data_IF_536014081467
#
_entry.id   IF_536014081467
#
_cell.length_a   1.000
_cell.length_b   1.000
_cell.length_c   1.000
_cell.angle_alpha   90.00
_cell.angle_beta   90.00
_cell.angle_gamma   90.00
#
_symmetry.space_group_name_H-M   'P 1'
#
loop_
_entity.id
_entity.type
_entity.pdbx_description
1 polymer ?
#
# COMPACT_ATOMS: atom_id res chain seq x y z
N UNK A 1 -2.35 15.72 12.48
CA UNK A 1 -2.78 16.58 11.44
C UNK A 1 -1.42 16.98 10.02
N UNK A 2 -1.16 15.97 10.04
CA UNK A 2 -0.50 15.68 8.96
C UNK A 2 -1.55 14.90 7.79
N UNK A 3 -1.09 15.25 6.09
CA UNK A 3 -1.88 14.39 5.16
C UNK A 3 -1.95 13.35 4.93
N UNK A 4 -3.00 12.60 4.12
CA UNK A 4 -2.64 11.43 3.70
C UNK A 4 -3.22 10.68 4.70
N UNK A 5 -3.68 10.60 6.14
CA UNK A 5 -4.36 9.71 7.00
C UNK A 5 -5.25 9.07 6.43
N UNK A 6 -5.72 7.81 6.48
CA UNK A 6 -6.96 6.76 5.85
C UNK A 6 -7.35 6.27 6.85
N UNK A 7 -8.46 5.69 7.50
CA UNK A 7 -9.32 4.58 8.08
C UNK A 7 -9.04 3.72 6.84
N UNK A 8 -8.70 1.99 7.37
CA UNK A 8 -8.57 0.92 6.24
C UNK A 8 -9.01 -0.17 6.86
N UNK A 9 -9.69 -0.84 5.80
CA UNK A 9 -10.28 -2.29 5.66
C UNK A 9 -10.27 -2.88 4.52
N UNK A 10 -9.73 -3.83 4.81
CA UNK A 10 -10.14 -5.16 3.75
C UNK A 10 -10.88 -6.45 3.95
N UNK A 11 -11.67 -6.91 3.59
CA UNK A 11 -12.46 -8.42 4.16
C UNK A 11 -12.45 -9.06 3.07
N UNK A 12 -11.98 -10.28 3.56
CA UNK A 12 -12.20 -11.02 2.43
C UNK A 12 -12.51 -12.40 2.92
N UNK A 13 -12.75 -13.82 1.76
CA UNK A 13 -13.00 -15.77 2.83
C UNK A 13 -12.03 -16.01 3.71
N UNK A 14 -12.43 -16.24 4.70
CA UNK A 14 -11.50 -17.39 5.57
C UNK A 14 -10.80 -17.66 5.14
N UNK A 15 -9.29 -17.36 5.29
CA UNK A 15 -8.11 -17.83 4.50
C UNK A 15 -7.50 -17.36 3.89
N UNK A 16 -7.99 -16.50 3.18
CA UNK A 16 -7.82 -15.53 1.58
C UNK A 16 -6.48 -14.66 1.97
N UNK A 17 -6.38 -14.08 3.29
CA UNK A 17 -5.25 -13.11 3.54
C UNK A 17 -4.07 -14.25 4.37
N UNK A 18 -2.94 -13.98 3.63
CA UNK A 18 -1.50 -14.18 4.46
C UNK A 18 -1.73 -13.85 5.92
N UNK A 19 -1.62 -14.12 6.67
CA UNK A 19 -1.08 -13.76 8.14
C UNK A 19 0.35 -13.67 8.33
N UNK A 20 0.36 -11.98 8.33
CA UNK A 20 1.85 -11.92 8.04
C UNK A 20 2.23 -11.12 9.24
N UNK A 21 3.62 -11.38 10.00
CA UNK A 21 3.52 -10.86 11.17
C UNK A 21 4.12 -9.80 11.15
N UNK A 22 4.09 -8.98 12.45
CA UNK A 22 4.49 -7.37 12.36
C UNK A 22 6.02 -6.96 12.43
N UNK A 23 6.43 -7.40 10.76
CA UNK A 23 7.69 -6.55 10.14
C UNK A 23 7.81 -5.51 9.13
N UNK A 24 9.11 -5.66 8.51
CA UNK A 24 9.11 -5.09 7.29
C UNK A 24 8.59 -6.34 5.87
N UNK A 25 8.38 -5.34 5.07
CA UNK A 25 8.03 -6.11 3.52
C UNK A 25 8.60 -5.14 2.89
N UNK A 26 9.82 -5.50 1.52
CA UNK A 26 9.61 -4.55 0.81
C UNK A 26 8.95 -5.08 -0.64
N UNK A 27 8.51 -4.18 -1.00
CA UNK A 27 7.11 -4.13 -1.89
C UNK A 27 7.29 -3.16 -3.39
N UNK A 28 6.52 -3.88 -4.56
CA UNK A 28 6.58 -3.56 -5.59
C UNK A 28 5.40 -3.55 -6.36
N UNK A 29 4.78 -2.49 -6.45
CA UNK A 29 3.45 -2.57 -7.39
C UNK A 29 3.31 -1.98 -8.39
N UNK A 30 2.10 -2.31 -9.13
CA UNK A 30 1.62 -1.47 -10.67
C UNK A 30 -0.02 -1.94 -10.46
N UNK A 31 0.05 -1.48 -11.66
CA UNK A 31 -1.54 -0.92 -12.06
C UNK A 31 -1.79 -1.85 -13.32
N UNK A 32 -2.94 -2.10 -13.19
CA UNK A 32 -3.24 -3.19 -14.54
C UNK A 32 -2.25 -2.98 -16.05
N UNK A 33 -1.95 -1.95 -16.40
CA UNK A 33 -1.30 -1.76 -17.34
C UNK A 33 0.12 -2.16 -18.02
N UNK A 34 0.17 -2.86 -16.59
CA UNK A 34 2.15 -3.81 -16.55
C UNK A 34 1.73 -4.80 -15.33
N UNK A 35 0.75 -5.09 -15.00
CA UNK A 35 0.70 -6.10 -14.94
C UNK A 35 1.55 -7.57 -15.22
N UNK A 36 1.99 -8.97 -14.38
CA UNK A 36 2.85 -9.66 -15.09
C UNK A 36 4.18 -9.31 -15.49
N UNK A 37 4.61 -7.92 -15.25
CA UNK A 37 6.20 -7.50 -15.76
C UNK A 37 6.86 -7.35 -14.58
N UNK A 38 6.57 -7.50 -13.20
CA UNK A 38 7.83 -7.25 -12.68
C UNK A 38 8.15 -8.27 -11.83
N UNK A 39 9.06 -8.46 -11.49
CA UNK A 39 10.06 -9.23 -10.28
C UNK A 39 10.70 -8.97 -9.50
N UNK A 40 10.88 -8.42 -7.96
CA UNK A 40 11.62 -8.20 -7.21
C UNK A 40 12.57 -9.62 -6.90
N UNK A 41 13.09 -10.72 -7.60
CA UNK A 41 14.41 -11.05 -7.84
C UNK A 41 15.17 -10.58 -8.69
N UNK A 42 14.67 -9.65 -9.64
CA UNK A 42 15.35 -8.84 -10.81
C UNK A 42 15.31 -7.56 -10.10
N UNK A 43 16.96 -6.72 -10.67
CA UNK A 43 17.15 -5.60 -10.01
C UNK A 43 16.31 -4.72 -10.45
N UNK A 44 16.23 -3.17 -9.37
CA UNK A 44 15.13 -1.99 -9.33
C UNK A 44 15.10 -1.63 -11.03
N UNK A 45 16.42 -1.43 -11.13
CA UNK A 45 16.00 -1.52 -13.05
C UNK A 45 15.68 -1.90 -14.02
N UNK A 46 15.58 -2.85 -14.01
CA UNK A 46 15.21 -4.02 -14.52
C UNK A 46 13.45 -3.90 -14.60
N UNK A 47 13.10 -3.42 -13.63
CA UNK A 47 11.81 -3.61 -13.32
C UNK A 47 10.95 -2.20 -13.91
N UNK A 48 11.93 -0.82 -13.93
CA UNK A 48 11.65 0.13 -14.01
C UNK A 48 11.52 -0.09 -15.41
N UNK A 49 12.15 -0.66 -16.00
CA UNK A 49 12.46 -1.06 -17.70
C UNK A 49 11.35 -1.48 -18.19
N UNK A 50 10.43 -2.58 -17.52
CA UNK A 50 10.05 -3.53 -17.96
C UNK A 50 8.63 -2.48 -17.79
N UNK A 51 8.23 -2.05 -16.44
CA UNK A 51 6.88 -1.72 -16.36
C UNK A 51 7.04 -0.29 -17.10
N UNK A 52 7.89 0.49 -17.84
CA UNK A 52 7.88 1.39 -19.04
C UNK A 52 7.63 0.88 -19.78
N UNK A 53 8.30 0.02 -20.54
CA UNK A 53 7.95 -0.92 -21.83
C UNK A 53 6.82 -0.86 -22.19
N UNK A 54 5.75 -1.82 -20.68
CA UNK A 54 4.47 -2.08 -20.52
C UNK A 54 3.63 -1.15 -20.90
N UNK A 55 3.96 -0.07 -20.23
CA UNK A 55 2.55 1.21 -20.10
C UNK A 55 3.13 2.66 -21.41
N UNK A 56 4.57 1.76 -22.83
CA UNK A 56 4.47 2.58 -23.82
C UNK A 56 5.13 4.20 -23.21
N UNK A 57 6.00 4.37 -22.10
CA UNK A 57 6.38 5.14 -21.62
C UNK A 57 7.60 5.09 -21.65
N UNK A 58 8.92 6.09 -21.52
CA UNK A 58 10.40 6.48 -21.14
C UNK A 58 10.26 6.40 -19.49
N UNK A 59 11.67 5.86 -19.49
CA UNK A 59 11.73 6.05 -17.59
C UNK A 59 11.73 7.75 -17.05
N UNK A 60 12.01 8.45 -18.15
CA UNK A 60 11.97 10.19 -17.47
C UNK A 60 10.54 10.35 -17.62
N UNK A 61 9.41 9.49 -17.95
CA UNK A 61 8.04 10.00 -17.95
C UNK A 61 7.37 8.95 -16.85
N UNK A 62 8.56 8.01 -16.62
CA UNK A 62 7.39 7.00 -15.35
C UNK A 62 7.58 7.92 -14.27
N UNK A 63 6.51 7.45 -13.04
CA UNK A 63 6.41 8.37 -11.68
C UNK A 63 6.47 6.87 -11.14
N UNK A 64 7.63 6.42 -10.00
CA UNK A 64 7.48 6.11 -8.84
C UNK A 64 7.15 6.80 -7.73
N UNK A 65 5.84 6.15 -7.22
CA UNK A 65 5.95 6.69 -5.47
C UNK A 65 6.55 5.54 -4.83
N UNK A 66 7.17 6.05 -3.54
CA UNK A 66 7.83 5.73 -2.53
C UNK A 66 7.48 6.68 -1.38
N UNK A 67 8.24 6.07 0.01
CA UNK A 67 8.36 6.08 1.32
C UNK A 67 9.53 7.22 1.53
N UNK A 68 9.50 8.20 2.01
CA UNK A 68 10.63 8.99 2.47
C UNK A 68 11.12 8.94 3.85
N UNK A 69 12.00 8.15 3.75
CA UNK A 69 12.28 7.67 5.11
C UNK A 69 13.93 7.02 4.59
N UNK A 70 14.83 7.65 5.72
CA UNK A 70 16.23 6.92 5.58
C UNK A 70 16.88 5.50 4.90
N UNK A 71 16.09 4.78 5.39
CA UNK A 71 16.13 3.64 4.35
C UNK A 71 15.94 3.47 2.90
N UNK A 72 15.67 4.39 2.14
CA UNK A 72 14.90 4.82 0.75
C UNK A 72 16.22 6.04 0.18
N UNK A 73 16.70 6.03 0.83
CA UNK A 73 17.87 7.57 0.29
C UNK A 73 18.69 7.26 -0.81
N UNK A 74 19.73 5.88 -0.77
CA UNK A 74 19.75 5.28 -1.83
C UNK A 74 19.38 4.99 -3.15
N UNK A 75 18.27 4.15 -3.18
CA UNK A 75 17.53 4.13 -3.91
C UNK A 75 16.39 4.94 -5.10
N UNK A 76 15.99 6.05 -3.82
CA UNK A 76 15.34 7.42 -4.38
C UNK A 76 16.85 8.08 -5.40
N UNK A 77 18.16 7.86 -5.06
CA UNK A 77 18.48 8.40 -5.63
C UNK A 77 19.41 7.43 -6.94
N UNK A 78 19.37 6.12 -6.88
CA UNK A 78 19.28 5.48 -8.36
C UNK A 78 18.30 5.86 -8.86
N UNK A 79 17.32 5.74 -8.49
CA UNK A 79 15.86 5.58 -9.67
C UNK A 79 15.79 7.14 -10.15
N UNK A 80 15.96 8.49 -9.41
CA UNK A 80 16.22 10.07 -9.85
C UNK A 80 17.64 9.86 -10.92
N UNK A 81 18.61 9.43 -11.18
CA UNK A 81 19.87 9.18 -11.78
C UNK A 81 19.41 8.49 -13.02
N UNK A 82 18.39 7.60 -12.82
CA UNK A 82 17.52 7.08 -14.17
C UNK A 82 17.01 8.07 -14.74
N UNK A 83 16.68 9.15 -14.43
CA UNK A 83 15.48 9.84 -15.21
C UNK A 83 14.00 9.80 -14.52
N UNK A 84 13.87 8.61 -13.53
CA UNK A 84 12.64 8.37 -13.23
C UNK A 84 12.20 10.16 -11.96
N UNK A 85 10.82 9.92 -12.46
CA UNK A 85 9.92 10.83 -11.14
C UNK A 85 9.87 9.82 -10.05
N UNK A 86 10.34 10.45 -8.85
CA UNK A 86 10.13 9.82 -7.54
C UNK A 86 9.32 10.93 -6.64
N UNK A 87 8.10 10.38 -6.35
CA UNK A 87 7.25 11.11 -5.50
C UNK A 87 8.00 10.29 -3.79
N UNK A 88 8.11 11.08 -3.19
CA UNK A 88 8.97 10.62 -1.55
C UNK A 88 7.48 11.07 -0.68
N UNK A 89 6.10 10.20 0.08
CA UNK A 89 5.74 10.39 0.58
C UNK A 89 6.35 10.08 1.78
N UNK A 90 5.96 11.07 2.91
CA UNK A 90 6.22 10.32 4.66
C UNK A 90 5.90 9.24 5.43
N UNK A 91 4.43 9.30 4.74
CA UNK A 91 3.61 7.82 5.66
C UNK A 91 2.46 7.31 4.59
N UNK A 92 1.81 6.08 4.66
CA UNK A 92 0.77 5.70 3.95
C UNK A 92 1.11 4.78 2.33
N UNK A 93 1.40 3.95 2.61
CA UNK A 93 2.09 3.15 1.28
C UNK A 93 1.28 2.47 1.16
N UNK A 94 -0.53 1.95 1.67
CA UNK A 94 -1.38 1.50 1.15
C UNK A 94 -2.34 2.27 0.43
N UNK A 95 -2.14 4.00 0.71
CA UNK A 95 -2.66 5.05 -0.38
C UNK A 95 -2.08 4.91 -1.20
N UNK A 96 -0.69 5.00 -1.29
CA UNK A 96 0.08 5.05 -2.37
C UNK A 96 -0.08 3.41 -3.13
N UNK A 97 -0.10 2.62 -2.93
CA UNK A 97 -0.30 1.16 -3.77
C UNK A 97 -1.42 1.50 -4.66
N UNK A 98 -2.20 1.98 -3.65
CA UNK A 98 -4.04 2.26 -4.65
C UNK A 98 -3.75 2.91 -6.17
N UNK A 99 -2.51 4.52 -5.60
CA UNK A 99 -2.53 5.55 -6.55
C UNK A 99 -2.22 4.62 -7.99
N UNK A 100 -1.17 3.47 -8.07
CA UNK A 100 -0.71 2.85 -8.98
C UNK A 100 -2.12 2.30 -10.06
N UNK A 101 -3.12 2.06 -9.51
CA UNK A 101 -4.38 1.83 -10.21
C UNK A 101 -5.37 2.11 -10.67
N UNK A 102 -5.50 3.98 -10.02
CA UNK A 102 -6.02 4.85 -10.07
C UNK A 102 -6.02 5.58 -11.60
N UNK A 103 -6.90 5.88 -12.63
CA UNK A 103 -7.06 6.65 -14.22
C UNK A 103 -6.75 7.95 -13.65
N UNK A 104 -6.85 8.75 -12.81
CA UNK A 104 -6.38 10.16 -12.62
C UNK A 104 -5.61 10.17 -11.45
N UNK A 105 -4.94 9.14 -11.48
CA UNK A 105 -3.13 9.40 -10.65
C UNK A 105 -2.02 9.07 -11.71
N UNK A 106 -1.30 10.10 -11.62
CA UNK A 106 -0.01 10.23 -12.61
C UNK A 106 1.01 8.76 -11.88
N UNK A 107 1.08 8.28 -11.07
CA UNK A 107 1.65 7.31 -10.61
C UNK A 107 1.51 6.00 -10.99
N UNK A 108 2.52 5.49 -11.77
CA UNK A 108 2.82 4.34 -12.52
C UNK A 108 3.07 2.99 -11.88
N UNK A 109 3.90 3.15 -10.83
CA UNK A 109 3.92 1.47 -9.66
C UNK A 109 4.61 2.58 -8.37
N UNK A 110 4.83 1.82 -7.42
CA UNK A 110 5.21 1.93 -6.15
C UNK A 110 6.70 0.89 -5.55
N UNK A 111 7.32 1.41 -5.29
CA UNK A 111 8.77 0.19 -4.83
C UNK A 111 8.94 1.25 -3.40
N UNK A 112 8.78 0.13 -1.92
CA UNK A 112 9.01 0.84 -1.04
C UNK A 112 9.37 -0.53 0.26
N UNK A 113 10.02 0.06 1.23
CA UNK A 113 9.90 -0.87 2.21
C UNK A 113 8.94 -0.36 3.25
N UNK A 114 8.02 -0.87 3.54
CA UNK A 114 7.05 -0.72 4.71
C UNK A 114 6.33 -2.03 5.49
N UNK A 115 5.59 -1.55 6.47
CA UNK A 115 4.63 -2.63 7.49
C UNK A 115 4.47 -3.88 6.52
N UNK A 116 4.39 -5.00 6.73
CA UNK A 116 4.28 -6.30 6.44
C UNK A 116 2.36 -6.84 6.21
N UNK A 117 1.46 -6.08 7.23
CA UNK A 117 0.50 -5.87 7.31
C UNK A 117 -0.30 -5.05 6.37
N UNK A 118 0.48 -3.58 6.44
CA UNK A 118 0.25 -2.95 5.07
C UNK A 118 0.15 -3.28 3.90
N UNK A 119 1.09 -4.02 3.24
CA UNK A 119 1.65 -5.15 2.20
C UNK A 119 0.79 -5.56 1.88
N UNK A 120 -0.30 -6.65 3.06
CA UNK A 120 -1.74 -7.54 3.03
C UNK A 120 -2.66 -7.28 2.59
N UNK A 121 -2.93 -5.94 3.30
CA UNK A 121 -3.95 -4.82 2.38
C UNK A 121 -3.85 -4.47 1.07
N UNK A 122 -2.66 -4.00 0.49
CA UNK A 122 -2.04 -3.49 -0.65
C UNK A 122 -2.73 -4.75 -1.34
N UNK A 123 -2.02 -5.64 -1.23
CA UNK A 123 -2.47 -7.00 -2.16
C UNK A 123 -3.93 -7.05 -2.82
N UNK A 124 -4.49 -7.17 -1.44
CA UNK A 124 -5.67 -7.59 -1.65
C UNK A 124 -6.83 -6.28 -2.41
N UNK A 125 -6.44 -5.01 -2.25
CA UNK A 125 -7.10 -3.90 -2.58
C UNK A 125 -6.48 -3.80 -4.08
N UNK A 126 -5.07 -4.17 -4.49
CA UNK A 126 -4.58 -3.87 -5.88
C UNK A 126 -4.90 -5.58 -6.62
N UNK A 127 -5.25 -6.75 -6.45
CA UNK A 127 -5.89 -7.91 -6.87
C UNK A 127 -7.46 -7.51 -7.21
N UNK A 128 -8.32 -6.73 -6.02
CA UNK A 128 -9.57 -6.17 -6.66
C UNK A 128 -9.57 -5.03 -7.91
N UNK A 129 -8.43 -4.60 -7.95
CA UNK A 129 -8.13 -3.54 -9.04
C UNK A 129 -7.30 -4.02 -10.55
N UNK A 130 -7.37 -5.72 -10.32
CA UNK A 130 -6.50 -6.46 -11.46
C UNK A 130 -5.00 -5.67 -11.96
N UNK A 131 -4.43 -5.09 -10.42
CA UNK A 131 -2.87 -4.90 -10.91
C UNK A 131 -1.88 -5.71 -10.88
N UNK A 132 -0.84 -5.86 -9.82
CA UNK A 132 0.18 -6.85 -9.68
C UNK A 132 0.83 -6.23 -8.58
N UNK A 133 1.29 -7.24 -7.80
CA UNK A 133 2.33 -6.65 -6.25
C UNK A 133 3.32 -8.06 -6.19
N UNK A 134 4.47 -7.70 -5.91
CA UNK A 134 5.16 -8.63 -5.20
C UNK A 134 5.48 -8.25 -3.78
N UNK A 135 6.02 -9.04 -3.27
CA UNK A 135 6.30 -8.41 -1.53
C UNK A 135 7.64 -9.45 -1.30
N UNK A 136 8.60 -8.57 -0.45
CA UNK A 136 9.35 -9.98 0.46
C UNK A 136 9.87 -9.37 1.70
N UNK A 137 9.23 -10.46 2.39
CA UNK A 137 9.41 -9.84 3.57
C UNK A 137 11.12 -9.87 4.80
N UNK A 138 11.33 -8.64 5.08
CA UNK A 138 12.27 -8.60 5.49
C UNK A 138 12.76 -8.78 7.13
N UNK A 139 14.30 -8.87 7.84
CA UNK A 139 13.82 -9.06 9.22
C UNK A 139 14.53 -7.35 9.67
N UNK A 140 14.19 -6.91 10.66
CA UNK A 140 14.23 -5.59 11.07
C UNK A 140 16.10 -5.30 11.44
N UNK A 141 16.56 -5.72 11.80
CA UNK A 141 18.24 -5.41 11.23
C UNK A 141 18.71 -5.43 9.90
N UNK A 142 18.26 -5.93 9.01
CA UNK A 142 18.33 -5.98 7.50
C UNK A 142 17.69 -4.72 6.97
N UNK A 143 16.61 -3.67 7.90
CA UNK A 143 15.95 -2.88 7.17
C UNK A 143 16.09 -1.68 7.89
N UNK A 144 16.62 -1.68 9.38
CA UNK A 144 17.14 -0.68 10.34
C UNK A 144 18.62 -0.39 10.81
N UNK A 145 19.18 -1.42 10.11
CA UNK A 145 20.69 -1.25 9.97
C UNK A 145 20.79 -2.58 10.99
N UNK A 146 22.25 -2.86 11.32
CA UNK A 146 22.78 -3.84 11.97
C UNK A 146 22.96 -3.90 13.40
N UNK A 147 22.72 -3.18 14.44
CA UNK A 147 22.72 -3.01 15.72
C UNK A 147 22.27 -4.15 16.31
N UNK A 148 22.49 -4.56 17.54
CA UNK A 148 22.23 -5.35 18.27
C UNK A 148 20.48 -5.62 18.80
N UNK A 149 20.00 -4.52 19.00
CA UNK A 149 18.84 -4.09 19.45
C UNK A 149 18.38 -4.64 18.20
N UNK A 150 18.19 -4.38 17.06
CA UNK A 150 17.84 -4.50 15.43
C UNK A 150 17.56 -6.08 15.30
N UNK A 151 18.81 -6.74 15.43
CA UNK A 151 18.85 -8.30 15.61
C UNK A 151 18.45 -8.98 16.69
N UNK A 152 17.88 -8.31 17.88
CA UNK A 152 17.00 -8.78 18.97
C UNK A 152 15.65 -9.26 18.28
N UNK A 153 15.26 -8.31 17.66
CA UNK A 153 14.04 -7.80 17.40
C UNK A 153 13.83 -9.07 16.25
N UNK A 154 14.51 -8.69 15.18
CA UNK A 154 14.85 -9.39 13.86
C UNK A 154 14.56 -10.93 14.07
N UNK A 155 15.50 -11.54 15.34
CA UNK A 155 15.60 -13.07 15.19
C UNK A 155 13.95 -13.32 15.76
N UNK A 156 13.47 -12.47 16.82
CA UNK A 156 11.88 -12.44 17.02
C UNK A 156 11.18 -12.38 16.04
N UNK A 157 11.11 -11.77 14.78
CA UNK A 157 10.26 -11.31 13.94
C UNK A 157 10.66 -12.51 12.90
N UNK A 158 11.76 -13.50 12.61
CA UNK A 158 11.69 -14.37 12.13
C UNK A 158 11.25 -16.27 12.76
N UNK A 159 11.72 -16.49 13.99
CA UNK A 159 10.77 -17.16 14.99
C UNK A 159 9.24 -16.93 14.63
N UNK A 160 8.71 -15.61 14.50
CA UNK A 160 7.27 -15.52 14.09
C UNK A 160 7.18 -15.74 13.21
N UNK A 161 7.77 -15.61 11.89
CA UNK A 161 7.67 -16.60 10.72
C UNK A 161 7.42 -18.03 10.68
N UNK A 162 8.72 -18.50 11.60
CA UNK A 162 8.23 -19.94 11.39
C UNK A 162 6.85 -20.52 11.84
N UNK A 163 6.40 -19.48 13.41
CA UNK A 163 5.00 -20.08 13.88
C UNK A 163 3.96 -20.20 12.80
N UNK A 164 4.01 -18.79 11.91
CA UNK A 164 3.26 -18.57 11.11
C UNK A 164 3.10 -19.36 9.89
N UNK A 165 4.51 -20.56 9.28
CA UNK A 165 4.18 -20.94 8.36
C UNK A 165 5.00 -20.24 7.26
N UNK A 166 5.39 -18.75 7.04
CA UNK A 166 5.67 -18.02 6.69
C UNK A 166 7.18 -17.85 6.11
N UNK A 167 7.82 -17.48 5.13
CA UNK A 167 10.01 -17.40 5.04
C UNK A 167 9.70 -16.34 5.14
N UNK A 168 10.94 -15.90 5.83
CA UNK A 168 11.47 -14.42 5.05
C UNK A 168 12.20 -14.57 3.83
N UNK A 169 12.99 -13.20 3.21
CA UNK A 169 13.34 -13.42 2.34
C UNK A 169 13.47 -14.01 1.27
N UNK A 170 12.12 -14.41 0.83
CA UNK A 170 11.90 -15.18 0.14
C UNK A 170 10.55 -13.59 -0.80
N UNK A 171 10.23 -14.01 -2.36
CA UNK A 171 9.58 -13.15 -2.64
C UNK A 171 7.91 -14.05 -3.09
N UNK A 172 7.03 -13.19 -2.49
CA UNK A 172 5.60 -13.21 -2.08
C UNK A 172 5.55 -12.95 -3.55
N UNK A 173 4.20 -13.36 -4.69
CA UNK A 173 3.26 -13.22 -5.34
C UNK A 173 2.24 -12.36 -4.83
N UNK A 174 1.17 -11.56 -5.79
CA UNK A 174 0.16 -11.16 -4.89
C UNK A 174 -0.91 -12.18 -4.76
N UNK A 175 -0.78 -13.44 -5.23
CA UNK A 175 -1.57 -14.35 -4.85
C UNK A 175 -1.23 -15.06 -3.58
N UNK A 176 0.13 -15.13 -3.31
CA UNK A 176 0.50 -15.37 -2.07
C UNK A 176 -0.15 -15.28 -0.90
N UNK A 177 -0.09 -13.52 -1.38
CA UNK A 177 -0.81 -12.74 0.20
C UNK A 177 -2.27 -12.05 0.04
N UNK A 178 -2.95 -12.45 -1.26
CA UNK A 178 -4.26 -12.45 -1.44
C UNK A 178 -4.60 -13.54 -2.48
N UNK A 179 -5.51 -14.34 -1.77
CA UNK A 179 -5.69 -15.67 -2.40
C UNK A 179 -7.10 -15.84 -2.85
N UNK A 180 -7.97 -14.71 -3.03
CA UNK A 180 -9.31 -14.84 -3.40
C UNK A 180 -9.87 -13.53 -4.24
N UNK A 181 -10.49 -13.29 -5.23
CA UNK A 181 -11.10 -12.25 -5.45
C UNK A 181 -12.20 -11.85 -4.61
N UNK A 182 -12.89 -12.62 -4.21
CA UNK A 182 -14.23 -12.01 -3.08
C UNK A 182 -13.51 -11.27 -1.90
N UNK A 183 -12.96 -9.91 -2.41
CA UNK A 183 -12.03 -9.02 -1.87
C UNK A 183 -13.19 -7.94 -1.45
N UNK A 184 -13.67 -7.23 -0.16
CA UNK A 184 -14.26 -6.04 -0.02
C UNK A 184 -13.15 -5.13 -0.16
N UNK A 185 -12.85 -3.91 -0.25
CA UNK A 185 -11.76 -3.08 0.57
C UNK A 185 -12.63 -1.35 0.61
N UNK A 186 -12.23 -0.87 1.64
CA UNK A 186 -12.89 0.25 2.04
C UNK A 186 -11.73 0.74 2.47
N UNK A 187 -11.66 2.37 1.89
CA UNK A 187 -10.85 3.54 2.90
C UNK A 187 -12.09 4.87 3.13
N UNK A 188 -11.67 5.24 3.89
CA UNK A 188 -12.03 6.11 4.57
C UNK A 188 -11.23 7.63 4.67
N UNK A 189 -10.51 8.60 4.37
CA UNK A 189 -9.86 10.02 3.98
C UNK A 189 -9.89 10.36 5.53
N UNK A 190 -9.42 10.65 6.38
CA UNK A 190 -9.12 11.29 7.83
C UNK A 190 -8.53 12.45 7.47
N UNK A 191 -7.81 12.96 6.91
CA UNK A 191 -7.31 13.91 6.64
C UNK A 191 -7.10 14.09 4.71
N UNK A 192 -6.97 15.80 4.38
CA UNK A 192 -7.00 15.72 3.07
C UNK A 192 -5.82 14.97 2.38
N UNK A 193 -6.15 13.86 1.60
CA UNK A 193 -4.53 13.29 0.81
C UNK A 193 -5.14 13.18 -0.73
N UNK A 194 -4.22 12.36 -1.62
CA UNK A 194 -3.98 12.72 -2.86
C UNK A 194 -5.52 11.41 -3.47
N UNK A 195 -5.26 10.28 -2.30
CA UNK A 195 -6.52 9.49 -2.88
C UNK A 195 -7.75 9.91 -2.20
N UNK A 196 -7.98 10.79 -1.64
CA UNK A 196 -9.03 10.71 -0.60
C UNK A 196 -9.01 12.42 0.39
N UNK A 197 -10.67 12.81 0.06
CA UNK A 197 -10.48 13.95 0.83
C UNK A 197 -10.77 13.62 2.33
N UNK A 198 -10.40 14.17 3.19
CA UNK A 198 -10.14 14.56 5.02
C UNK A 198 -11.82 15.01 4.89
N UNK A 199 -11.98 14.59 6.64
CA UNK A 199 -12.90 14.76 7.76
C UNK A 199 -12.83 16.48 7.31
N UNK A 200 -14.20 16.84 6.93
CA UNK A 200 -14.33 18.10 7.30
C UNK A 200 -15.89 18.20 8.41
N UNK A 201 -15.54 18.90 8.93
CA UNK A 201 -16.83 19.82 10.31
C UNK A 201 -17.31 21.29 9.96
N UNK A 202 -18.33 21.74 10.14
CA UNK A 202 -19.17 22.63 10.23
C UNK A 202 -20.39 22.63 11.34
N UNK A 203 -19.97 23.38 12.28
CA UNK A 203 -21.09 22.99 13.34
C UNK A 203 -21.59 21.17 13.79
N UNK A 204 -22.85 20.70 13.41
CA UNK A 204 -23.59 19.72 13.43
C UNK A 204 -23.18 19.19 12.43
N UNK A 205 -23.01 19.16 11.25
CA UNK A 205 -22.39 18.16 9.96
C UNK A 205 -20.85 18.09 9.77
N UNK A 206 -20.51 16.92 9.33
CA UNK A 206 -19.01 16.20 9.02
C UNK A 206 -19.60 15.50 7.73
N UNK A 207 -18.67 15.69 7.15
CA UNK A 207 -18.22 15.25 5.71
C UNK A 207 -17.30 13.97 5.56
N UNK A 208 -17.62 13.01 4.48
CA UNK A 208 -16.27 12.27 4.51
C UNK A 208 -16.44 11.70 3.24
N UNK A 209 -14.91 11.18 2.93
CA UNK A 209 -14.98 10.67 1.47
C UNK A 209 -14.64 8.80 1.62
N UNK A 210 -15.20 8.10 1.04
CA UNK A 210 -14.68 7.01 0.90
C UNK A 210 -14.49 6.29 -0.22
N UNK A 211 -13.51 5.49 -0.11
CA UNK A 211 -13.24 4.73 -1.75
C UNK A 211 -13.70 2.77 -1.06
N UNK A 212 -14.64 2.35 -2.23
CA UNK A 212 -14.85 1.04 -2.05
C UNK A 212 -14.83 0.47 -3.51
N UNK A 213 -14.20 -0.53 -2.92
CA UNK A 213 -13.76 -1.15 -4.30
C UNK A 213 -14.04 -3.03 -3.74
N UNK A 214 -14.86 -3.46 -4.71
CA UNK A 214 -15.44 -5.27 -4.58
C UNK A 214 -14.57 -5.76 -5.57
N UNK A 215 -13.89 -6.64 -5.44
CA UNK A 215 -13.19 -7.56 -6.64
C UNK A 215 -13.88 -8.05 -7.55
N UNK A 216 -14.71 -8.75 -6.81
CA UNK A 216 -15.97 -9.73 -7.65
C UNK A 216 -16.58 -9.15 -8.47
N UNK A 217 -16.89 -7.64 -8.93
CA UNK A 217 -17.51 -6.89 -9.83
C UNK A 217 -16.55 -5.46 -10.09
N UNK A 218 -15.78 -6.13 -9.58
CA UNK A 218 -14.75 -5.41 -10.27
C UNK A 218 -15.08 -3.06 -10.08
N UNK A 219 -16.07 -2.99 -9.40
CA UNK A 219 -16.65 -2.16 -9.10
C UNK A 219 -15.78 -1.01 -8.14
N UNK A 220 -15.75 0.20 -8.24
CA UNK A 220 -15.32 1.25 -8.03
C UNK A 220 -15.84 2.34 -7.56
N UNK A 221 -16.04 2.69 -6.34
CA UNK A 221 -16.89 3.91 -5.66
C UNK A 221 -16.46 4.72 -4.51
N UNK A 222 -16.46 6.24 -5.41
CA UNK A 222 -16.29 6.98 -4.57
C UNK A 222 -17.44 7.23 -3.98
N UNK A 223 -17.79 7.33 -2.59
CA UNK A 223 -18.84 7.44 -1.54
C UNK A 223 -18.50 9.13 -0.78
N UNK A 224 -19.14 10.00 -1.33
CA UNK A 224 -19.61 11.43 -0.67
C UNK A 224 -20.41 11.16 0.52
N UNK A 225 -20.38 11.83 1.55
CA UNK A 225 -21.54 11.52 2.75
C UNK A 225 -21.73 12.64 3.33
N UNK A 226 -22.52 13.02 3.41
CA UNK A 226 -22.59 14.25 4.89
C UNK A 226 -23.76 13.51 6.18
N UNK A 227 -23.07 13.85 7.23
CA UNK A 227 -23.57 13.42 8.62
C UNK A 227 -24.07 14.51 9.42
N UNK A 228 -25.30 14.27 9.91
CA UNK A 228 -25.67 14.98 10.53
C UNK A 228 -25.55 14.35 12.01
N UNK A 229 -24.47 15.24 12.91
CA UNK A 229 -23.72 14.09 14.38
C UNK A 229 -25.05 14.21 15.82
N UNK A 230 -25.89 15.13 15.67
CA UNK A 230 -26.78 14.88 16.67
C UNK A 230 -27.61 13.72 16.53
N UNK A 231 -28.16 13.58 15.32
CA UNK A 231 -28.76 12.23 15.03
C UNK A 231 -28.30 10.87 14.77
N UNK A 232 -27.01 10.69 15.27
CA UNK A 232 -26.13 9.51 15.53
C UNK A 232 -26.33 8.86 17.09
N UNK A 233 -26.15 7.70 17.19
CA UNK A 233 -26.74 7.22 17.64
C UNK A 233 -25.83 7.70 19.34
N UNK A 234 -26.42 7.64 20.76
CA UNK A 234 -25.94 8.01 21.51
C UNK A 234 -24.67 7.95 21.96
N UNK A 235 -24.12 6.47 22.06
CA UNK A 235 -23.02 5.72 22.34
C UNK A 235 -21.58 6.71 20.95
N UNK A 236 -22.42 7.24 20.20
CA UNK A 236 -21.21 7.57 18.93
C UNK A 236 -21.21 9.07 19.34
N UNK A 237 -22.12 9.64 19.70
CA UNK A 237 -21.79 10.99 19.93
C UNK A 237 -21.21 11.59 20.92
N UNK A 238 -21.05 10.42 22.01
CA UNK A 238 -20.12 10.91 23.04
C UNK A 238 -18.65 10.69 22.99
N UNK A 239 -18.30 10.21 22.42
CA UNK A 239 -16.61 10.40 21.52
C UNK A 239 -16.32 11.16 20.50
N UNK A 240 -17.52 11.65 20.00
CA UNK A 240 -17.73 12.68 18.51
C UNK A 240 -17.91 14.22 18.92
N UNK A 241 -18.80 14.34 20.07
CA UNK A 241 -19.40 15.56 20.33
C UNK A 241 -18.32 16.11 21.63
#
# INVERSE_FOLDING_TARGET
GQSNALAVLAAGEKGSFLKAPDMYMEKLVVGPGAKGVIDLEKPLKENLENVASALNKTLDTLVVITLAKPRHDDVIAEMQAMGVRVFAVPDGDVAASILTCMPDSEVDLMYCIGGAPEGVVSAAVIRALDGDMHGRLLPRHEVKGDTEENRIYGAAELQRCEEMGVKANVVLKMEDMARSDNVVFSATGITKGDLLGGISRQGNIATTETLLVRGRCRTIRRIKSTHYLERKDPEVRDIIL
#
